data_IF_913467803809
#
_entry.id   IF_913467803809
#
_cell.length_a   1.000
_cell.length_b   1.000
_cell.length_c   1.000
_cell.angle_alpha   90.00
_cell.angle_beta   90.00
_cell.angle_gamma   90.00
#
_symmetry.space_group_name_H-M   'P 1'
#
loop_
_entity.id
_entity.type
_entity.pdbx_description
1 polymer ?
#
# COMPACT_ATOMS: atom_id res chain seq x y z
N UNK A 1 -0.99 1.51 -12.57
CA UNK A 1 0.85 1.42 -13.35
C UNK A 1 0.83 2.75 -13.59
N UNK A 2 1.88 3.63 -13.44
CA UNK A 2 2.31 4.87 -14.66
C UNK A 2 3.27 4.18 -15.56
N UNK A 3 3.90 4.09 -15.10
CA UNK A 3 5.40 3.27 -16.52
C UNK A 3 5.43 1.98 -16.07
N UNK A 4 6.01 1.48 -16.83
CA UNK A 4 6.95 0.07 -16.65
C UNK A 4 5.77 -0.90 -16.97
N UNK A 5 6.88 -2.57 -16.64
CA UNK A 5 5.58 -3.17 -16.78
C UNK A 5 5.45 -4.31 -15.69
N UNK A 6 3.87 -4.48 -15.27
CA UNK A 6 3.42 -4.65 -13.66
C UNK A 6 2.78 -6.09 -14.07
N UNK A 7 2.75 -6.97 -12.89
CA UNK A 7 2.15 -8.04 -13.34
C UNK A 7 1.37 -8.37 -11.98
N UNK A 8 -0.10 -8.46 -11.95
CA UNK A 8 -0.90 -8.89 -11.06
C UNK A 8 -1.59 -10.10 -11.54
N UNK A 9 -1.60 -10.88 -10.81
CA UNK A 9 -2.51 -12.16 -10.36
C UNK A 9 -3.09 -12.63 -9.68
N UNK A 10 -3.93 -13.70 -9.43
CA UNK A 10 -4.46 -14.15 -8.08
C UNK A 10 -4.93 -13.41 -6.76
N UNK A 11 -5.42 -12.08 -7.18
CA UNK A 11 -6.26 -10.85 -6.39
C UNK A 11 -7.53 -11.30 -6.72
N UNK A 12 -8.11 -11.00 -5.03
CA UNK A 12 -9.59 -10.97 -4.79
C UNK A 12 -10.42 -9.18 -5.19
N UNK A 13 -10.72 -8.81 -5.66
CA UNK A 13 -11.39 -7.27 -5.80
C UNK A 13 -13.10 -7.61 -5.33
N UNK A 14 -13.48 -6.69 -4.33
CA UNK A 14 -14.58 -6.51 -3.74
C UNK A 14 -15.24 -5.41 -3.60
N UNK A 15 -14.78 -4.38 -3.54
CA UNK A 15 -14.56 -3.08 -3.46
C UNK A 15 -16.08 -2.62 -4.32
N UNK A 16 -17.44 -2.46 -3.85
CA UNK A 16 -18.48 -2.32 -4.06
C UNK A 16 -18.37 -0.46 -4.30
N UNK A 17 -18.80 0.14 -5.65
CA UNK A 17 -19.08 1.44 -5.61
C UNK A 17 -17.56 2.53 -5.94
N UNK A 18 -16.43 1.83 -6.16
CA UNK A 18 -15.42 1.88 -6.40
C UNK A 18 -15.44 2.56 -7.98
N UNK A 19 -14.34 3.48 -8.22
CA UNK A 19 -14.52 4.21 -9.33
C UNK A 19 -13.69 3.15 -10.37
N UNK A 20 -12.56 2.62 -10.07
CA UNK A 20 -11.96 1.46 -10.61
C UNK A 20 -10.86 0.54 -9.71
N UNK A 21 -10.44 -0.89 -10.31
CA UNK A 21 -9.74 -1.63 -9.36
C UNK A 21 -8.37 -1.57 -9.82
N UNK A 22 -8.10 -1.62 -11.55
CA UNK A 22 -7.08 -1.18 -11.80
C UNK A 22 -6.40 -0.37 -12.83
N UNK A 23 -5.85 0.55 -11.95
CA UNK A 23 -5.82 1.76 -13.57
C UNK A 23 -4.31 1.44 -14.11
N UNK A 24 -4.40 1.65 -15.25
CA UNK A 24 -3.24 1.50 -16.25
C UNK A 24 -2.91 2.76 -16.95
N UNK A 25 -1.65 3.63 -16.87
CA UNK A 25 -1.46 5.26 -17.53
C UNK A 25 -0.15 4.97 -18.49
N UNK A 26 0.04 6.37 -18.44
CA UNK A 26 1.01 6.00 -19.56
C UNK A 26 2.77 5.77 -19.62
N UNK A 27 2.53 4.37 -20.55
CA UNK A 27 3.56 3.81 -21.18
C UNK A 27 3.91 2.84 -19.87
N UNK A 28 2.29 2.21 -19.21
CA UNK A 28 2.83 1.09 -18.49
C UNK A 28 2.35 0.20 -19.56
N UNK A 29 2.38 -0.85 -19.26
CA UNK A 29 1.92 -2.38 -19.56
C UNK A 29 1.70 -3.41 -18.17
N UNK A 30 0.39 -3.60 -18.55
CA UNK A 30 0.25 -4.58 -17.17
C UNK A 30 -0.65 -5.89 -17.61
N UNK A 31 0.26 -6.79 -17.18
CA UNK A 31 -0.18 -8.35 -17.22
C UNK A 31 -1.50 -8.50 -15.96
N UNK A 32 -2.39 -8.82 -16.24
CA UNK A 32 -3.80 -9.01 -15.44
C UNK A 32 -4.63 -10.22 -15.55
N UNK A 33 -4.30 -11.42 -14.81
CA UNK A 33 -4.30 -12.82 -14.54
C UNK A 33 -5.05 -13.48 -13.60
N UNK A 34 -5.91 -14.14 -13.80
CA UNK A 34 -6.36 -15.14 -12.85
C UNK A 34 -7.03 -14.69 -11.98
N UNK A 35 -7.10 -12.71 -11.69
CA UNK A 35 -8.02 -12.46 -10.44
C UNK A 35 -9.31 -12.68 -10.47
N UNK A 36 -10.07 -12.32 -9.31
CA UNK A 36 -11.72 -12.66 -9.35
C UNK A 36 -11.97 -11.10 -8.99
N UNK A 37 -13.27 -10.23 -9.43
CA UNK A 37 -13.48 -9.42 -9.51
C UNK A 37 -14.80 -9.39 -9.05
N UNK A 38 -15.51 -9.02 -8.16
CA UNK A 38 -17.08 -9.04 -7.20
C UNK A 38 -17.24 -7.76 -7.33
N UNK A 39 -18.75 -7.14 -7.90
CA UNK A 39 -19.45 -6.46 -7.70
C UNK A 39 -18.81 -4.85 -7.73
N UNK A 40 -17.57 -4.58 -8.71
CA UNK A 40 -16.73 -3.73 -8.66
C UNK A 40 -17.20 -3.35 -9.99
N UNK A 41 -16.67 -1.95 -9.72
CA UNK A 41 -17.14 -1.02 -11.90
C UNK A 41 -15.58 -0.58 -11.99
N UNK A 42 -15.68 -0.77 -12.99
CA UNK A 42 -14.27 -0.63 -13.72
C UNK A 42 -13.02 -1.71 -13.56
N UNK A 43 -13.06 -3.22 -13.64
CA UNK A 43 -12.41 -3.45 -13.14
C UNK A 43 -10.62 -3.02 -13.54
N UNK A 44 -10.81 -2.95 -14.67
CA UNK A 44 -9.17 -2.69 -15.27
C UNK A 44 -9.29 -1.72 -16.11
N UNK A 45 -9.08 -0.44 -16.29
CA UNK A 45 -9.06 0.59 -16.96
C UNK A 45 -7.74 1.58 -17.67
N UNK A 46 -7.72 1.80 -18.37
CA UNK A 46 -6.83 3.06 -19.39
C UNK A 46 -7.06 4.19 -18.26
N UNK A 47 -5.80 4.85 -17.47
CA UNK A 47 -6.19 5.92 -16.79
C UNK A 47 -6.09 7.55 -17.55
N UNK A 48 -5.22 7.23 -18.32
CA UNK A 48 -4.99 8.44 -19.14
C UNK A 48 -5.36 8.58 -21.11
N UNK A 49 -4.78 9.19 -21.72
CA UNK A 49 -5.22 9.02 -23.21
C UNK A 49 -3.05 8.75 -23.71
N UNK A 50 -2.42 8.19 -23.24
CA UNK A 50 -1.16 7.91 -23.09
C UNK A 50 -1.01 6.44 -23.71
N UNK A 51 -0.18 6.34 -24.63
CA UNK A 51 -0.05 4.93 -24.80
C UNK A 51 0.42 4.41 -24.12
N UNK A 52 -0.41 2.92 -23.65
CA UNK A 52 -0.41 1.77 -22.61
C UNK A 52 -0.89 0.58 -22.68
N UNK A 53 -0.73 -0.47 -22.67
CA UNK A 53 -0.74 -1.94 -23.14
C UNK A 53 -1.84 -2.37 -21.78
N UNK A 54 -3.27 -3.13 -21.68
CA UNK A 54 -3.18 -3.92 -20.32
C UNK A 54 -3.83 -5.52 -21.18
N UNK A 55 -2.58 -6.22 -20.83
CA UNK A 55 -3.30 -7.86 -21.44
C UNK A 55 -3.82 -8.02 -20.04
N UNK A 56 -5.18 -8.86 -20.18
CA UNK A 56 -6.00 -9.59 -19.33
C UNK A 56 -6.49 -11.00 -19.39
N UNK A 57 -6.13 -11.77 -19.01
CA UNK A 57 -6.36 -13.40 -19.46
C UNK A 57 -6.72 -14.15 -17.97
N UNK A 58 -7.71 -15.15 -17.90
CA UNK A 58 -8.46 -15.93 -17.28
C UNK A 58 -9.03 -15.72 -15.88
N UNK A 59 -9.29 -14.03 -15.81
CA UNK A 59 -9.99 -13.39 -14.63
C UNK A 59 -11.40 -13.84 -14.82
N UNK A 60 -11.79 -13.51 -13.66
CA UNK A 60 -13.40 -13.61 -13.36
C UNK A 60 -14.02 -12.14 -13.03
N UNK A 61 -15.20 -11.89 -13.52
CA UNK A 61 -16.03 -10.71 -13.71
C UNK A 61 -17.75 -11.35 -12.76
N UNK A 62 -17.49 -11.24 -11.99
CA UNK A 62 -18.87 -10.95 -11.26
C UNK A 62 -19.38 -10.30 -10.44
N UNK A 63 -20.39 -10.22 -11.33
CA UNK A 63 -21.67 -8.77 -11.10
C UNK A 63 -20.58 -7.41 -11.23
N UNK A 64 -19.83 -7.61 -12.46
CA UNK A 64 -18.74 -5.97 -12.31
C UNK A 64 -19.51 -5.34 -13.41
N UNK A 65 -19.14 -4.01 -13.06
CA UNK A 65 -19.93 -3.18 -13.99
C UNK A 65 -19.08 -2.16 -15.10
N UNK A 66 -19.02 -1.10 -15.70
CA UNK A 66 -17.89 -0.17 -16.26
C UNK A 66 -17.24 -1.23 -17.34
N UNK A 67 -16.04 -0.38 -17.36
CA UNK A 67 -15.14 -0.80 -17.80
C UNK A 67 -14.17 -2.11 -17.75
N UNK A 68 -13.39 -2.61 -19.12
CA UNK A 68 -12.81 -3.86 -18.55
C UNK A 68 -11.80 -4.08 -20.00
N UNK A 69 -10.89 -2.75 -19.89
CA UNK A 69 -10.27 -2.17 -20.84
C UNK A 69 -9.14 -3.42 -21.43
N UNK A 70 -8.34 -3.65 -22.37
CA UNK A 70 -7.68 -4.41 -22.63
C UNK A 70 -6.95 -4.20 -24.07
N UNK A 71 -5.81 -4.70 -24.39
CA UNK A 71 -5.04 -4.00 -26.05
C UNK A 71 -4.18 -3.16 -25.36
N UNK A 72 -3.90 -2.55 -26.70
CA UNK A 72 -3.35 -1.28 -26.60
C UNK A 72 -4.37 -0.44 -26.46
N UNK A 73 -3.50 0.75 -25.86
CA UNK A 73 -4.06 2.35 -26.20
C UNK A 73 -3.18 3.17 -26.80
N UNK A 74 -3.15 3.54 -27.87
CA UNK A 74 -1.79 4.33 -28.52
C UNK A 74 -1.34 3.33 -29.14
N UNK A 75 0.32 3.92 -29.51
CA UNK A 75 1.26 3.14 -30.10
C UNK A 75 2.86 2.96 -29.36
N UNK A 76 3.57 2.39 -29.13
CA UNK A 76 4.82 2.31 -28.65
C UNK A 76 4.91 1.64 -27.26
N UNK A 77 3.84 1.11 -26.91
CA UNK A 77 4.28 0.00 -25.31
C UNK A 77 4.03 -1.44 -26.10
N UNK A 78 5.18 -2.06 -25.92
CA UNK A 78 5.01 -3.77 -25.56
C UNK A 78 4.16 -4.05 -24.81
N UNK A 79 3.66 -4.96 -24.87
CA UNK A 79 2.38 -6.02 -24.32
C UNK A 79 3.53 -6.42 -23.50
N UNK A 80 3.26 -6.65 -22.45
CA UNK A 80 3.89 -7.81 -20.98
C UNK A 80 2.43 -9.23 -21.52
N UNK A 81 3.36 -9.76 -21.77
CA UNK A 81 2.50 -11.18 -22.05
C UNK A 81 3.15 -12.59 -21.14
N UNK A 82 4.50 -12.38 -20.92
CA UNK A 82 5.15 -13.06 -20.32
C UNK A 82 6.34 -12.66 -19.61
N UNK A 83 5.50 -12.70 -17.56
CA UNK A 83 6.78 -12.75 -17.05
C UNK A 83 8.43 -13.32 -17.20
N UNK A 84 9.71 -12.70 -16.53
CA UNK A 84 10.90 -13.30 -16.91
C UNK A 84 10.91 -14.28 -15.80
N UNK A 85 10.19 -14.88 -15.11
CA UNK A 85 9.96 -15.89 -13.37
C UNK A 85 8.98 -16.66 -13.89
N UNK A 86 8.97 -17.62 -13.39
CA UNK A 86 7.90 -18.95 -12.96
C UNK A 86 7.14 -18.49 -12.17
N UNK A 87 6.10 -18.64 -12.40
CA UNK A 87 4.70 -18.97 -11.51
C UNK A 87 3.58 -19.64 -11.97
N UNK A 88 3.20 -20.08 -10.71
CA UNK A 88 1.68 -20.35 -10.78
C UNK A 88 0.81 -19.96 -10.72
N UNK A 89 -0.67 -20.35 -11.28
CA UNK A 89 -1.87 -19.33 -11.13
C UNK A 89 -3.15 -20.37 -10.73
N UNK A 90 -3.22 -20.10 -9.44
CA UNK A 90 -5.04 -20.71 -9.24
C UNK A 90 -6.07 -20.62 -10.18
N UNK A 91 -6.71 -21.40 -10.17
CA UNK A 91 -7.80 -20.94 -10.72
C UNK A 91 -8.57 -19.65 -10.24
N UNK A 92 -9.15 -18.93 -11.32
CA UNK A 92 -9.62 -17.19 -10.81
C UNK A 92 -11.29 -17.86 -9.88
N UNK A 93 -11.81 -19.03 -10.07
CA UNK A 93 -13.13 -18.95 -9.42
C UNK A 93 -13.16 -19.57 -7.91
N UNK A 94 -11.66 -19.85 -7.65
CA UNK A 94 -11.12 -20.56 -6.37
C UNK A 94 -10.61 -19.27 -5.59
N UNK A 95 -9.89 -18.05 -6.28
CA UNK A 95 -9.56 -16.73 -5.66
C UNK A 95 -10.45 -16.56 -4.31
N UNK A 96 -11.41 -16.26 -4.51
CA UNK A 96 -12.45 -15.29 -2.91
C UNK A 96 -12.13 -16.59 -2.04
N UNK A 97 -12.59 -18.09 -2.51
CA UNK A 97 -11.84 -18.94 -1.64
C UNK A 97 -10.46 -18.76 -0.78
N UNK A 98 -9.62 -19.19 -1.83
CA UNK A 98 -8.00 -19.07 -1.66
C UNK A 98 -7.79 -18.19 -0.52
N UNK A 99 -8.14 -16.48 -1.07
CA UNK A 99 -7.65 -15.35 -0.34
C UNK A 99 -8.91 -15.12 0.99
N UNK A 100 -10.14 -15.60 0.86
CA UNK A 100 -10.49 -15.75 2.35
C UNK A 100 -10.31 -16.40 3.09
N UNK A 101 -9.54 -17.63 3.10
CA UNK A 101 -8.86 -18.50 3.78
C UNK A 101 -7.61 -18.47 4.24
N UNK A 102 -6.88 -17.69 3.37
CA UNK A 102 -5.61 -17.94 3.14
C UNK A 102 -4.83 -16.68 3.40
N UNK A 103 -5.80 -15.72 2.86
CA UNK A 103 -5.15 -14.25 3.13
C UNK A 103 -5.30 -13.89 4.66
N UNK A 104 -4.15 -13.37 5.35
CA UNK A 104 -4.32 -12.63 6.78
C UNK A 104 -3.31 -13.61 7.44
N UNK A 105 -3.20 -13.35 8.86
CA UNK A 105 -2.37 -14.45 9.55
C UNK A 105 -3.16 -15.53 10.58
N UNK A 106 -2.88 -16.60 9.92
CA UNK A 106 -3.76 -17.71 10.36
C UNK A 106 -2.41 -18.20 11.98
N UNK A 107 -3.25 -18.11 13.12
CA UNK A 107 -2.80 -18.75 14.02
C UNK A 107 -2.73 -20.55 13.38
N UNK A 108 -1.36 -20.86 14.03
CA UNK A 108 -1.65 -22.73 13.42
C UNK A 108 -2.08 -23.49 14.55
N UNK A 109 -2.84 -22.68 15.25
CA UNK A 109 -3.49 -23.77 16.64
C UNK A 109 -4.48 -23.51 16.95
N UNK A 110 -5.87 -24.34 16.38
CA UNK A 110 -7.12 -23.69 16.89
C UNK A 110 -7.47 -24.75 18.11
N UNK A 111 -6.78 -23.57 19.91
CA UNK A 111 -7.58 -24.23 21.63
C UNK A 111 -8.49 -22.76 21.16
N UNK A 112 -9.68 -23.24 21.37
CA UNK A 112 -10.78 -22.59 21.16
C UNK A 112 -10.92 -21.76 22.74
N UNK A 113 -11.00 -20.30 22.41
CA UNK A 113 -11.37 -19.57 23.51
C UNK A 113 -12.97 -19.68 24.14
N UNK A 114 -13.06 -19.93 25.05
CA UNK A 114 -14.67 -20.59 25.84
C UNK A 114 -15.75 -19.38 25.08
N UNK A 115 -17.07 -19.87 24.88
CA UNK A 115 -17.50 -18.95 23.54
C UNK A 115 -18.57 -18.03 25.48
N UNK A 116 -18.05 -16.57 24.72
CA UNK A 116 -19.22 -15.91 25.74
C UNK A 116 -19.80 -15.35 24.67
N UNK A 117 -21.10 -14.86 24.89
CA UNK A 117 -22.12 -14.74 23.81
C UNK A 117 -21.98 -13.25 23.53
N UNK A 118 -21.60 -12.69 22.42
CA UNK A 118 -21.46 -11.05 22.37
C UNK A 118 -22.55 -10.81 23.05
N UNK A 119 -22.10 -9.12 23.80
CA UNK A 119 -23.23 -7.99 24.15
C UNK A 119 -23.56 -7.65 23.25
N UNK A 120 -25.23 -7.02 23.20
CA UNK A 120 -25.98 -6.25 22.22
C UNK A 120 -25.78 -5.42 22.84
N UNK A 121 -24.84 -4.59 22.13
CA UNK A 121 -25.06 -2.95 22.68
C UNK A 121 -25.23 -2.57 20.94
N UNK A 122 -25.83 -1.57 20.79
CA UNK A 122 -25.68 -0.26 19.53
C UNK A 122 -25.36 0.35 19.59
N UNK A 123 -24.53 0.20 18.19
CA UNK A 123 -22.96 0.82 17.87
C UNK A 123 -23.49 2.44 18.22
N UNK A 124 -22.32 3.29 19.08
CA UNK A 124 -23.09 4.45 19.35
C UNK A 124 -22.25 5.70 17.80
N UNK A 125 -23.83 6.29 17.69
CA UNK A 125 -23.35 7.06 16.43
C UNK A 125 -22.55 8.52 17.07
N UNK A 126 -21.51 8.51 17.10
CA UNK A 126 -20.44 9.77 17.72
C UNK A 126 -19.72 10.33 16.45
N UNK A 127 -19.78 11.67 16.26
CA UNK A 127 -19.13 12.57 15.33
C UNK A 127 -18.33 12.68 14.78
N UNK A 128 -17.62 12.18 13.37
CA UNK A 128 -16.34 12.76 13.82
C UNK A 128 -15.59 13.82 14.06
N UNK A 129 -14.27 13.52 15.34
CA UNK A 129 -13.72 14.98 15.57
C UNK A 129 -12.86 15.74 14.84
N UNK A 130 -13.38 17.26 14.48
CA UNK A 130 -12.86 17.58 13.82
C UNK A 130 -11.26 18.37 14.59
N UNK A 131 -10.24 17.49 14.81
CA UNK A 131 -9.39 18.24 15.57
C UNK A 131 -8.07 18.56 14.50
N UNK A 132 -7.85 19.79 14.89
CA UNK A 132 -6.64 20.88 14.06
C UNK A 132 -5.24 19.90 13.84
N UNK A 133 -4.82 19.73 13.14
CA UNK A 133 -3.36 19.33 13.31
C UNK A 133 -2.68 20.17 14.08
N UNK A 134 -1.40 19.18 14.98
CA UNK A 134 -0.43 20.15 15.82
C UNK A 134 0.39 20.39 15.29
N UNK A 135 1.06 21.68 15.36
CA UNK A 135 1.87 22.64 14.93
C UNK A 135 3.46 22.55 16.18
N UNK A 136 4.06 21.35 15.48
CA UNK A 136 5.15 21.59 15.98
C UNK A 136 6.21 22.12 15.79
N UNK A 137 6.87 23.18 16.24
CA UNK A 137 7.94 23.91 14.78
C UNK A 137 8.81 22.60 14.49
N UNK A 138 9.25 22.70 13.66
CA UNK A 138 9.98 21.90 12.80
C UNK A 138 11.37 22.11 13.46
N UNK A 139 12.18 21.19 13.72
CA UNK A 139 13.59 21.20 14.55
C UNK A 139 14.31 21.70 13.03
N UNK A 140 15.69 22.71 13.71
CA UNK A 140 16.67 22.86 12.99
C UNK A 140 17.45 22.37 11.77
N UNK A 141 17.24 21.11 11.66
CA UNK A 141 17.94 20.66 10.77
C UNK A 141 17.85 20.02 9.21
N UNK A 142 18.70 20.01 8.81
CA UNK A 142 18.46 20.04 7.17
C UNK A 142 17.16 19.15 6.77
N UNK A 143 16.32 18.36 7.31
CA UNK A 143 14.79 17.64 7.25
C UNK A 143 14.45 17.41 8.62
N UNK A 144 13.00 17.61 8.66
CA UNK A 144 12.34 17.04 9.61
C UNK A 144 11.39 15.57 9.02
N UNK A 145 10.65 15.13 9.98
CA UNK A 145 9.90 13.75 9.54
C UNK A 145 9.04 13.95 10.77
N UNK A 146 7.76 13.38 10.46
CA UNK A 146 6.34 13.65 10.97
C UNK A 146 5.78 11.83 11.01
N UNK A 147 5.41 11.61 11.92
CA UNK A 147 4.34 10.03 11.82
C UNK A 147 2.95 10.50 12.05
N UNK A 148 2.38 9.51 11.33
CA UNK A 148 1.18 9.08 11.54
C UNK A 148 0.55 7.50 11.89
N UNK A 149 -0.30 7.28 12.53
CA UNK A 149 -0.99 5.98 12.16
C UNK A 149 -2.13 5.90 11.52
N UNK A 150 -1.99 5.22 9.94
CA UNK A 150 -3.19 5.60 9.25
C UNK A 150 -4.35 4.69 9.95
N UNK A 151 -4.00 3.16 10.30
CA UNK A 151 -4.97 2.34 10.57
C UNK A 151 -4.56 1.40 11.37
N UNK A 152 -5.16 0.81 12.59
CA UNK A 152 -4.84 -0.77 13.43
C UNK A 152 -5.75 -1.49 12.81
N UNK A 153 -5.04 -2.83 13.54
CA UNK A 153 -5.77 -3.88 13.91
C UNK A 153 -5.12 -4.93 14.74
N UNK A 154 -5.92 -5.72 15.56
CA UNK A 154 -6.04 -7.00 16.28
C UNK A 154 -4.02 -7.50 16.07
N UNK A 155 -3.03 -6.73 16.87
CA UNK A 155 -1.95 -7.26 16.49
C UNK A 155 -0.79 -6.43 15.22
N UNK A 156 -1.54 -5.03 14.73
CA UNK A 156 -0.85 -4.59 13.96
C UNK A 156 -1.29 -3.11 13.62
N UNK A 157 -0.66 -2.84 12.73
CA UNK A 157 -0.88 -0.99 12.66
C UNK A 157 0.05 -0.98 11.10
N UNK A 158 -0.98 -0.02 10.35
CA UNK A 158 0.38 0.95 9.37
C UNK A 158 0.10 2.28 9.81
N UNK A 159 1.86 2.26 9.57
CA UNK A 159 2.36 4.01 10.02
C UNK A 159 2.43 4.59 8.48
N UNK A 160 2.14 5.38 8.84
CA UNK A 160 2.95 6.69 7.13
C UNK A 160 3.90 7.56 8.61
N UNK A 161 5.35 8.18 7.18
CA UNK A 161 5.79 8.74 7.68
C UNK A 161 6.14 10.23 6.58
N UNK A 162 5.78 11.15 7.09
CA UNK A 162 6.26 12.81 5.87
C UNK A 162 7.16 13.14 6.56
N UNK A 163 8.61 13.20 5.21
CA UNK A 163 9.49 13.59 5.50
C UNK A 163 9.69 15.67 5.01
N UNK A 164 10.20 16.19 5.04
CA UNK A 164 10.11 17.27 4.88
C UNK A 164 11.62 17.81 4.83
N UNK A 165 12.18 18.73 3.86
CA UNK A 165 13.26 19.36 3.81
C UNK A 165 13.32 20.50 4.47
N UNK A 166 14.21 21.49 4.97
CA UNK A 166 14.62 22.19 5.82
C UNK A 166 14.43 23.46 4.49
N UNK A 167 15.07 24.90 4.82
CA UNK A 167 15.11 25.97 4.03
C UNK A 167 15.88 25.44 2.63
N UNK A 168 16.88 24.61 3.01
CA UNK A 168 17.75 24.57 1.65
C UNK A 168 17.38 22.57 0.54
N UNK A 169 17.26 23.02 -0.49
CA UNK A 169 17.41 21.73 -0.88
C UNK A 169 18.18 20.20 -0.32
N UNK A 170 17.77 18.91 -0.52
CA UNK A 170 18.43 17.86 -0.10
C UNK A 170 18.85 16.90 -0.92
N UNK A 171 19.40 16.40 -1.03
CA UNK A 171 19.88 15.02 -2.54
C UNK A 171 19.76 13.48 -1.56
N UNK A 172 19.37 13.67 -0.63
CA UNK A 172 18.98 12.18 0.67
C UNK A 172 18.22 12.66 1.48
N UNK A 173 18.12 11.46 2.09
CA UNK A 173 17.36 11.73 3.65
C UNK A 173 17.51 9.84 4.32
N UNK A 174 17.58 10.32 5.80
CA UNK A 174 17.53 8.87 5.73
C UNK A 174 16.64 9.68 7.93
N UNK A 175 15.71 9.05 7.95
CA UNK A 175 15.01 8.64 9.09
C UNK A 175 15.07 7.94 9.95
N UNK A 176 15.22 7.89 11.30
CA UNK A 176 15.75 7.22 12.56
C UNK A 176 14.58 7.31 13.58
N UNK A 177 14.23 6.05 14.41
CA UNK A 177 13.18 5.50 15.73
C UNK A 177 13.72 4.55 16.04
N UNK A 178 13.05 4.52 17.08
CA UNK A 178 13.09 3.50 18.27
C UNK A 178 11.36 2.69 18.35
N UNK A 179 11.32 1.44 17.80
CA UNK A 179 10.10 0.51 18.25
C UNK A 179 10.06 0.67 19.49
N UNK A 180 8.70 0.86 20.20
CA UNK A 180 8.23 0.50 21.09
C UNK A 180 8.13 -1.18 21.39
N UNK A 181 8.44 -1.26 22.86
CA UNK A 181 8.04 -2.91 23.37
C UNK A 181 7.38 -4.03 22.80
N UNK A 182 7.61 -4.82 22.25
CA UNK A 182 6.46 -5.49 21.18
C UNK A 182 5.81 -5.01 19.85
N UNK A 183 6.62 -4.35 19.06
CA UNK A 183 6.61 -3.78 17.71
C UNK A 183 7.54 -4.00 16.87
N UNK A 184 7.27 -4.36 16.07
CA UNK A 184 8.20 -5.13 14.75
C UNK A 184 7.31 -4.40 13.60
N UNK A 185 8.26 -4.09 12.51
CA UNK A 185 8.26 -3.80 10.99
C UNK A 185 7.95 -4.76 10.39
N UNK A 186 6.67 -4.97 9.55
CA UNK A 186 7.12 -6.32 8.84
C UNK A 186 6.65 -6.01 7.01
N UNK A 187 6.42 -5.08 6.96
CA UNK A 187 7.02 -4.49 5.68
C UNK A 187 7.24 -3.03 5.47
N UNK A 188 7.85 -2.66 4.36
CA UNK A 188 8.08 -1.00 4.23
C UNK A 188 8.19 -0.60 2.68
N UNK A 189 7.13 0.24 2.80
CA UNK A 189 7.52 0.95 0.95
C UNK A 189 7.64 2.31 0.72
N UNK A 190 8.41 2.89 -0.54
CA UNK A 190 9.08 3.91 -0.43
C UNK A 190 10.38 4.78 0.14
N UNK A 191 10.89 3.66 0.32
CA UNK A 191 12.22 3.70 1.24
C UNK A 191 13.01 2.61 1.45
N UNK A 192 14.22 2.84 1.97
CA UNK A 192 14.93 1.26 2.33
C UNK A 192 15.11 1.22 3.23
N UNK A 193 14.72 0.14 4.34
CA UNK A 193 14.63 -0.13 5.78
C UNK A 193 16.28 -0.92 6.11
N UNK A 194 16.37 -0.86 7.14
CA UNK A 194 17.37 -1.60 8.02
C UNK A 194 16.95 -1.51 9.66
N UNK A 195 16.91 -2.54 10.50
CA UNK A 195 16.37 -2.68 11.36
C UNK A 195 17.59 -3.17 12.20
N UNK A 196 18.13 -2.89 13.60
CA UNK A 196 19.24 -3.57 14.62
C UNK A 196 18.45 -3.37 16.11
N UNK A 197 17.96 -4.81 16.47
CA UNK A 197 17.00 -4.64 17.57
C UNK A 197 15.79 -3.85 17.62
N UNK A 198 15.79 -3.00 18.73
CA UNK A 198 14.73 -2.13 18.06
C UNK A 198 14.48 -1.02 17.16
N UNK A 199 16.28 -0.29 17.09
CA UNK A 199 16.28 0.57 16.55
C UNK A 199 16.03 0.19 14.91
N UNK A 200 15.64 1.60 14.15
CA UNK A 200 14.72 1.88 12.94
C UNK A 200 15.67 2.67 11.78
N UNK A 201 16.19 2.32 10.84
CA UNK A 201 16.67 3.11 10.01
C UNK A 201 16.05 3.16 8.75
N UNK A 202 15.40 3.99 8.03
CA UNK A 202 15.14 4.20 6.32
C UNK A 202 16.01 5.13 5.93
N UNK A 203 16.29 4.51 4.88
CA UNK A 203 16.79 5.72 3.88
C UNK A 203 15.78 5.65 2.72
N UNK A 204 16.11 6.88 1.56
CA UNK A 204 15.48 7.31 0.65
C UNK A 204 15.49 6.00 -0.30
N UNK A 205 14.67 5.78 -1.14
CA UNK A 205 15.09 5.23 -2.30
C UNK A 205 15.83 6.26 -3.84
N UNK A 206 15.72 5.86 -4.91
CA UNK A 206 16.73 6.59 -5.81
C UNK A 206 16.08 7.90 -6.30
N UNK A 207 14.16 7.52 -6.68
CA UNK A 207 13.29 8.78 -7.13
C UNK A 207 12.86 9.38 -5.84
N UNK A 208 13.36 9.19 -4.79
CA UNK A 208 12.46 10.46 -3.62
C UNK A 208 13.63 10.73 -3.03
N UNK A 209 14.49 10.87 -3.27
CA UNK A 209 15.61 11.60 -2.69
C UNK A 209 16.04 12.89 -2.57
N UNK A 210 15.75 13.64 -4.09
CA UNK A 210 16.23 15.05 -3.89
C UNK A 210 14.55 15.23 -3.66
N UNK A 211 14.54 16.53 -2.86
CA UNK A 211 13.59 17.24 -2.49
C UNK A 211 14.37 18.58 -2.80
N UNK A 212 13.39 19.63 -2.98
CA UNK A 212 13.33 21.35 -3.26
C UNK A 212 13.19 21.70 -1.94
N UNK A 213 14.16 22.69 -1.76
CA UNK A 213 13.21 23.77 -0.06
C UNK A 213 12.25 23.52 -0.20
N UNK A 214 12.23 23.35 1.62
CA UNK A 214 10.32 22.85 2.16
C UNK A 214 10.15 21.72 1.16
N UNK A 215 10.12 20.91 0.58
CA UNK A 215 9.70 20.03 -0.06
C UNK A 215 9.45 18.78 0.49
N UNK A 216 8.49 17.96 0.05
CA UNK A 216 8.58 16.84 0.99
C UNK A 216 8.04 15.51 0.07
N UNK A 217 8.56 14.28 0.81
CA UNK A 217 8.13 12.76 0.66
C UNK A 217 7.65 12.44 1.59
N UNK A 218 6.67 11.08 1.06
CA UNK A 218 6.27 9.64 2.11
C UNK A 218 6.23 8.78 2.16
N UNK A 219 7.08 8.06 2.88
CA UNK A 219 7.10 6.55 3.24
C UNK A 219 5.88 5.84 4.04
N UNK A 220 5.69 4.80 3.81
CA UNK A 220 5.26 4.10 4.98
C UNK A 220 5.55 2.49 5.12
N UNK A 221 4.80 1.91 6.01
CA UNK A 221 5.17 0.88 6.82
C UNK A 221 3.76 0.01 7.47
N UNK A 222 3.83 -1.63 7.57
CA UNK A 222 3.17 -2.60 8.45
C UNK A 222 3.97 -2.85 9.76
N UNK A 223 3.12 -2.12 10.86
CA UNK A 223 4.03 -2.86 12.10
C UNK A 223 3.18 -3.88 12.95
N UNK A 224 3.66 -4.61 13.36
CA UNK A 224 3.40 -5.58 14.69
C UNK A 224 3.06 -4.75 15.65
N UNK A 225 2.41 -5.27 16.84
CA UNK A 225 1.86 -5.05 17.73
C UNK A 225 0.92 -3.39 17.59
N UNK A 226 0.65 -2.91 18.80
CA UNK A 226 0.05 -1.88 19.66
C UNK A 226 0.65 -1.00 18.64
N UNK A 227 -0.31 0.45 17.77
CA UNK A 227 0.42 1.81 17.57
C UNK A 227 0.97 3.00 18.68
N UNK A 228 2.10 3.04 18.67
CA UNK A 228 2.22 4.12 18.83
C UNK A 228 2.69 5.16 18.63
N UNK A 229 3.37 6.57 19.41
CA UNK A 229 3.83 7.70 18.63
C UNK A 229 5.22 7.82 18.81
N UNK A 230 6.42 7.00 17.82
CA UNK A 230 7.58 7.35 18.15
C UNK A 230 8.13 8.52 17.67
N UNK A 231 9.04 9.11 18.33
CA UNK A 231 9.89 10.40 18.15
C UNK A 231 10.97 9.96 16.58
N UNK A 232 10.98 10.88 15.85
CA UNK A 232 11.52 10.63 14.64
C UNK A 232 12.58 11.60 14.78
N UNK A 233 13.56 10.74 14.28
CA UNK A 233 15.02 12.21 13.80
C UNK A 233 15.27 11.81 12.24
N UNK A 234 15.66 13.07 11.28
CA UNK A 234 15.86 13.19 10.40
C UNK A 234 17.30 14.04 10.00
N UNK A 235 18.00 13.28 8.89
CA UNK A 235 19.13 13.74 8.64
C UNK A 235 19.24 13.34 6.99
N UNK A 236 20.22 14.76 6.22
CA UNK A 236 20.54 14.85 5.13
C UNK A 236 21.83 13.99 5.27
N UNK A 237 22.18 13.77 4.39
CA UNK A 237 23.87 13.76 3.64
C UNK A 237 24.32 15.13 2.84
#
# INVERSE_FOLDING_TARGET
MLFGKGHIYNSYYTSAGNAYSIGTGSYASVLVENNYFKNVNNPHRFQDSNPTYITARGNVYDGTSGRRDTGAQGSGVTPFTNPPYSYALDNANDVPGIVSNCAGPKLSNPTTPPTTTPPTTTPPTTTPPTTTPPTTNPPSGACSATYRTVSSWSGGFQGEVVVRAGNAPINGWTVRWNLSSGQGISQLWNGNLSTSGSSVTVRNVDYNGSLPAAGTTTFGFLGSGSPSTPSLTCTSP
#
